data_IF_028385651607
#
_entry.id   IF_028385651607
#
_cell.length_a   1.000
_cell.length_b   1.000
_cell.length_c   1.000
_cell.angle_alpha   90.00
_cell.angle_beta   90.00
_cell.angle_gamma   90.00
#
_symmetry.space_group_name_H-M   'P 1'
#
loop_
_entity.id
_entity.type
_entity.pdbx_description
1 polymer ?
#
# COMPACT_ATOMS: atom_id res chain seq x y z
N UNK A 1 -6.71 -2.08 -5.53
CA UNK A 1 -8.25 -2.53 -4.84
C UNK A 1 -9.34 -2.10 -6.17
N UNK A 2 -9.11 -2.03 -7.22
CA UNK A 2 -10.05 -1.87 -8.19
C UNK A 2 -11.75 -2.65 -8.26
N UNK A 3 -11.81 -3.53 -7.88
CA UNK A 3 -12.90 -4.37 -7.80
C UNK A 3 -13.44 -3.87 -6.24
N UNK A 4 -12.91 -3.62 -5.36
CA UNK A 4 -13.63 -2.83 -4.23
C UNK A 4 -14.07 -1.46 -4.48
N UNK A 5 -13.29 -0.72 -5.24
CA UNK A 5 -14.14 0.56 -5.63
C UNK A 5 -14.89 0.28 -6.41
N UNK A 6 -15.15 -0.41 -7.79
CA UNK A 6 -16.34 -0.81 -8.36
C UNK A 6 -17.53 -1.50 -7.95
N UNK A 7 -17.27 -1.79 -6.29
CA UNK A 7 -18.12 -2.55 -5.52
C UNK A 7 -18.74 -3.68 -5.79
N UNK A 8 -17.77 -4.71 -6.29
CA UNK A 8 -18.06 -5.98 -6.79
C UNK A 8 -17.67 -6.97 -5.39
N UNK A 9 -16.32 -6.15 -4.86
CA UNK A 9 -16.06 -7.13 -3.66
C UNK A 9 -15.77 -6.14 -2.82
N UNK A 10 -16.46 -7.23 -0.96
CA UNK A 10 -16.29 -6.47 0.28
C UNK A 10 -14.57 -6.52 0.22
N UNK A 11 -13.60 -5.20 0.78
CA UNK A 11 -12.27 -5.32 1.14
C UNK A 11 -12.08 -6.09 1.89
N UNK A 12 -12.70 -6.68 2.83
CA UNK A 12 -12.08 -7.65 3.91
C UNK A 12 -12.29 -8.89 3.06
N UNK A 13 -12.58 -9.36 1.80
CA UNK A 13 -12.14 -10.87 1.10
C UNK A 13 -10.71 -10.69 0.67
N UNK A 14 -10.30 -9.59 0.43
CA UNK A 14 -9.27 -9.08 0.07
C UNK A 14 -7.66 -9.06 0.91
N UNK A 15 -7.60 -9.45 1.74
CA UNK A 15 -7.26 -9.40 3.15
C UNK A 15 -6.85 -10.74 3.80
N UNK A 16 -5.81 -11.22 4.27
CA UNK A 16 -5.40 -12.63 5.17
C UNK A 16 -4.45 -12.19 6.12
N UNK A 17 -4.40 -12.70 7.49
CA UNK A 17 -3.48 -12.79 8.55
C UNK A 17 -2.13 -12.87 7.24
N UNK A 18 -1.16 -12.56 7.50
CA UNK A 18 0.20 -13.01 7.23
C UNK A 18 0.83 -14.64 7.27
N UNK A 19 0.87 -14.34 9.08
CA UNK A 19 1.46 -16.00 9.74
C UNK A 19 1.16 -16.87 8.84
N UNK A 20 -0.06 -17.24 8.10
CA UNK A 20 -0.43 -18.69 7.73
C UNK A 20 0.02 -18.69 6.14
N UNK A 21 0.49 -17.61 5.90
CA UNK A 21 0.64 -17.47 4.65
C UNK A 21 2.69 -18.02 4.18
N UNK A 22 3.23 -17.47 5.62
CA UNK A 22 4.70 -17.81 5.44
C UNK A 22 4.91 -19.50 5.64
N UNK A 23 6.36 -19.96 4.36
CA UNK A 23 6.20 -20.99 4.00
C UNK A 23 6.53 -21.36 5.37
N UNK A 24 6.44 -23.03 5.55
CA UNK A 24 7.07 -24.10 6.74
C UNK A 24 8.85 -23.78 6.38
N UNK A 25 8.86 -23.56 7.45
CA UNK A 25 10.68 -23.46 7.34
C UNK A 25 11.28 -22.14 7.19
N UNK A 26 10.57 -21.22 6.86
CA UNK A 26 10.55 -19.86 6.65
C UNK A 26 10.66 -19.03 8.45
N UNK A 27 11.69 -18.42 8.29
CA UNK A 27 11.76 -17.51 9.47
C UNK A 27 10.87 -16.27 9.56
N UNK A 28 10.27 -16.06 9.70
CA UNK A 28 9.36 -14.66 9.60
C UNK A 28 9.46 -13.65 10.66
N UNK A 29 11.07 -12.47 10.35
CA UNK A 29 11.28 -11.18 10.92
C UNK A 29 10.09 -10.43 10.86
N UNK A 30 9.49 -9.86 11.50
CA UNK A 30 8.20 -8.67 11.82
C UNK A 30 8.89 -7.90 12.43
N UNK A 31 9.87 -6.95 10.98
CA UNK A 31 10.54 -5.71 11.33
C UNK A 31 10.54 -5.17 9.95
N UNK A 32 10.63 -3.68 9.88
CA UNK A 32 10.85 -3.19 8.87
C UNK A 32 12.40 -3.14 8.87
N UNK A 33 12.98 -3.50 7.46
CA UNK A 33 14.63 -2.89 7.23
C UNK A 33 14.78 -1.25 7.06
N UNK A 34 15.31 -0.75 8.22
CA UNK A 34 15.47 0.52 7.62
C UNK A 34 16.89 1.00 6.72
N UNK A 35 17.57 -0.08 6.56
CA UNK A 35 18.98 0.08 5.72
C UNK A 35 19.44 -1.10 5.36
N UNK A 36 20.48 -1.10 4.54
CA UNK A 36 21.08 -1.91 3.40
C UNK A 36 22.62 -1.70 3.63
N UNK A 37 23.64 -2.56 3.79
CA UNK A 37 24.80 -2.83 3.91
C UNK A 37 24.94 -3.65 3.23
N UNK A 38 25.66 -3.63 1.64
CA UNK A 38 25.72 -4.26 0.77
C UNK A 38 27.66 -4.83 1.17
N UNK A 39 28.55 -4.09 1.59
CA UNK A 39 29.85 -4.36 1.78
C UNK A 39 30.12 -5.35 2.83
N UNK A 40 29.20 -5.62 3.47
CA UNK A 40 28.73 -6.66 4.67
C UNK A 40 28.29 -7.51 4.53
N UNK A 41 27.30 -7.30 3.75
CA UNK A 41 26.43 -8.48 3.20
C UNK A 41 25.20 -8.12 4.29
N UNK A 42 24.77 -7.56 4.75
CA UNK A 42 23.73 -7.25 6.09
C UNK A 42 22.99 -6.35 5.80
N UNK A 43 21.21 -6.28 6.45
CA UNK A 43 20.71 -5.00 6.22
C UNK A 43 20.46 -5.00 7.85
N UNK A 44 20.65 -3.54 8.44
CA UNK A 44 19.89 -2.96 9.42
C UNK A 44 17.99 -2.76 9.45
N UNK A 45 17.65 -3.46 10.82
CA UNK A 45 16.36 -3.43 11.08
C UNK A 45 16.15 -1.94 11.59
N UNK A 46 14.86 -1.60 11.93
CA UNK A 46 14.28 -0.57 12.33
C UNK A 46 14.61 -0.20 13.82
N UNK A 47 14.48 -1.64 14.44
CA UNK A 47 15.31 -2.40 15.78
C UNK A 47 16.59 -1.77 16.17
N UNK A 48 17.45 -1.74 15.27
CA UNK A 48 19.17 -1.41 15.42
C UNK A 48 19.76 -3.18 14.95
N UNK A 49 18.97 -4.06 14.86
CA UNK A 49 19.42 -5.45 14.98
C UNK A 49 20.06 -5.28 13.75
N UNK A 50 21.18 -6.25 13.31
CA UNK A 50 21.68 -6.31 11.93
C UNK A 50 21.24 -7.82 11.42
N UNK A 51 20.97 -8.11 10.06
CA UNK A 51 21.00 -9.56 9.71
C UNK A 51 21.53 -9.93 8.43
N UNK A 52 22.80 -10.71 8.32
CA UNK A 52 23.33 -11.03 7.66
C UNK A 52 22.83 -11.76 6.77
N UNK A 53 23.44 -12.11 5.34
CA UNK A 53 22.99 -12.72 4.50
C UNK A 53 24.10 -13.41 3.43
N UNK A 54 23.57 -14.76 2.81
CA UNK A 54 24.89 -14.81 1.90
C UNK A 54 24.46 -14.66 0.20
N UNK A 55 22.46 -14.31 0.11
CA UNK A 55 22.24 -13.24 -1.18
C UNK A 55 20.86 -13.03 -0.19
N UNK A 56 20.83 -11.93 -1.21
CA UNK A 56 19.81 -10.79 -0.39
C UNK A 56 18.69 -10.90 -1.94
N UNK A 57 17.25 -10.83 -1.56
CA UNK A 57 16.19 -11.01 -2.54
C UNK A 57 15.52 -9.19 -2.46
N UNK A 58 15.65 -8.53 -3.11
CA UNK A 58 14.42 -7.07 -2.54
C UNK A 58 13.15 -7.32 -3.26
N UNK A 59 12.01 -7.05 -2.31
CA UNK A 59 11.22 -7.16 -3.01
C UNK A 59 10.04 -5.82 -2.08
N UNK A 60 10.54 -4.72 -2.04
CA UNK A 60 9.76 -3.62 -0.98
C UNK A 60 8.73 -3.14 -1.61
N UNK A 61 8.54 -3.14 -2.68
CA UNK A 61 6.82 -3.05 -3.67
C UNK A 61 7.30 -1.05 -3.29
N UNK A 62 6.25 -0.77 -3.90
CA UNK A 62 6.42 0.81 -3.95
C UNK A 62 5.72 1.74 -3.00
N UNK A 63 6.56 2.92 -2.77
CA UNK A 63 5.81 3.97 -1.93
C UNK A 63 4.97 4.96 -2.44
N UNK A 64 3.45 5.07 -2.00
CA UNK A 64 2.24 5.78 -1.98
C UNK A 64 2.76 7.22 -1.79
N UNK A 65 3.46 8.36 -2.60
CA UNK A 65 3.58 9.31 -2.35
C UNK A 65 2.21 10.23 -2.33
N UNK A 66 1.58 10.74 -1.23
CA UNK A 66 0.46 11.07 -1.47
C UNK A 66 0.64 12.78 -1.37
N UNK A 67 1.64 12.95 -0.09
CA UNK A 67 2.26 13.95 -0.38
C UNK A 67 3.05 15.02 -1.52
N UNK A 68 2.89 14.24 -2.60
CA UNK A 68 3.75 15.06 -3.96
C UNK A 68 2.19 15.47 -4.37
N UNK A 69 1.16 15.50 -4.35
CA UNK A 69 0.12 16.26 -4.70
C UNK A 69 -0.26 17.26 -3.86
N UNK A 70 -0.34 18.67 -3.85
CA UNK A 70 -0.93 19.88 -2.75
C UNK A 70 -2.33 19.35 -2.38
N UNK A 71 -2.23 19.46 -1.44
CA UNK A 71 -3.91 19.41 -0.67
C UNK A 71 -4.20 18.14 -0.46
N UNK A 72 -3.89 16.86 -1.11
CA UNK A 72 -4.37 15.65 -1.31
C UNK A 72 -4.11 15.26 0.62
N UNK A 73 -3.31 14.98 1.32
CA UNK A 73 -3.52 14.53 2.15
C UNK A 73 -3.81 14.96 3.20
N UNK A 74 -4.78 16.32 3.08
CA UNK A 74 -5.59 16.93 3.80
C UNK A 74 -7.61 16.36 3.54
N UNK A 75 -7.17 16.19 2.94
CA UNK A 75 -8.46 15.77 1.83
C UNK A 75 -8.97 14.41 1.49
N UNK A 76 -7.90 13.57 1.53
CA UNK A 76 -8.17 12.08 1.28
C UNK A 76 -9.16 11.27 2.14
N UNK A 77 -9.95 11.16 1.53
CA UNK A 77 -11.12 10.14 2.55
C UNK A 77 -12.19 10.85 2.90
N UNK A 78 -12.36 12.46 2.40
CA UNK A 78 -13.11 12.84 2.74
C UNK A 78 -13.75 14.48 1.63
N UNK A 79 -14.97 14.84 1.28
CA UNK A 79 -15.00 16.51 0.90
C UNK A 79 -15.17 15.27 -0.87
N UNK A 80 -15.64 13.72 -1.23
CA UNK A 80 -15.32 13.43 -2.69
C UNK A 80 -14.28 13.29 -2.90
N UNK A 81 -13.22 13.39 -2.00
CA UNK A 81 -11.10 12.28 -2.66
C UNK A 81 -11.62 11.27 -2.07
N UNK A 82 -10.82 10.61 -3.08
CA UNK A 82 -10.53 8.95 -2.46
C UNK A 82 -9.39 8.59 -3.37
N UNK A 83 -8.76 7.19 -3.25
CA UNK A 83 -8.19 6.16 -3.95
C UNK A 83 -7.92 5.14 -3.64
N UNK A 84 -8.29 4.50 -4.90
CA UNK A 84 -8.40 2.83 -4.43
C UNK A 84 -7.24 1.85 -4.45
N UNK A 85 -5.66 3.14 -4.35
CA UNK A 85 -4.65 2.56 -3.69
C UNK A 85 -4.83 2.39 -2.19
N UNK A 86 -5.57 2.83 -1.24
CA UNK A 86 -5.44 2.61 -0.03
C UNK A 86 -6.65 1.40 0.15
N UNK A 87 -6.36 0.50 0.95
CA UNK A 87 -7.32 -0.31 1.19
C UNK A 87 -8.51 -0.16 1.81
N UNK A 88 -8.79 0.88 2.38
CA UNK A 88 -9.60 1.50 3.56
C UNK A 88 -10.10 3.07 2.95
N UNK A 89 -9.61 3.29 1.50
CA UNK A 89 -10.31 4.54 0.85
C UNK A 89 -11.15 3.47 -0.42
N UNK A 90 -11.02 2.25 -0.68
CA UNK A 90 -11.73 1.88 -2.02
C UNK A 90 -12.99 1.71 -1.73
N UNK A 91 -13.69 1.09 -0.80
CA UNK A 91 -14.88 1.26 -0.43
C UNK A 91 -15.60 2.47 -0.72
N UNK A 92 -14.99 3.74 -0.18
CA UNK A 92 -15.59 4.56 -0.17
C UNK A 92 -15.33 5.34 -1.42
N UNK A 93 -14.76 5.01 -2.53
CA UNK A 93 -14.55 5.17 -4.14
C UNK A 93 -16.39 4.47 -4.48
N UNK A 94 -16.54 3.67 -3.81
CA UNK A 94 -17.65 3.33 -4.20
C UNK A 94 -19.10 3.94 -3.64
N UNK A 95 -19.06 4.29 -2.55
CA UNK A 95 -19.60 5.28 -2.11
C UNK A 95 -19.77 6.36 -2.50
N UNK A 96 -19.42 6.91 -3.74
CA UNK A 96 -19.15 8.56 -4.07
C UNK A 96 -19.60 8.05 -5.54
N UNK A 97 -19.16 7.19 -5.94
CA UNK A 97 -20.04 6.71 -7.33
C UNK A 97 -21.02 6.26 -7.63
N UNK A 98 -22.08 5.17 -6.55
CA UNK A 98 -23.37 5.54 -6.17
C UNK A 98 -24.16 6.92 -5.73
N UNK A 99 -23.25 7.46 -4.60
CA UNK A 99 -23.70 8.97 -4.57
C UNK A 99 -24.28 9.93 -5.82
N UNK A 100 -23.43 10.06 -6.49
CA UNK A 100 -23.42 10.69 -7.59
C UNK A 100 -24.38 11.01 -8.40
N UNK A 101 -25.26 12.04 -8.37
CA UNK A 101 -26.63 12.27 -9.21
C UNK A 101 -26.02 12.97 -10.23
N UNK A 102 -25.20 14.13 -10.28
CA UNK A 102 -25.28 15.43 -10.93
C UNK A 102 -23.77 15.77 -10.95
N UNK A 103 -22.79 16.36 -11.71
CA UNK A 103 -21.74 17.39 -11.61
C UNK A 103 -20.59 16.39 -12.47
N UNK A 104 -19.15 16.31 -12.19
CA UNK A 104 -18.10 16.06 -12.74
C UNK A 104 -17.51 14.92 -11.84
N UNK A 105 -17.27 13.55 -12.65
CA UNK A 105 -16.35 13.04 -11.70
C UNK A 105 -14.59 12.55 -12.16
N UNK A 106 -13.81 13.12 -11.78
CA UNK A 106 -12.70 13.33 -12.29
C UNK A 106 -11.58 11.89 -11.77
N UNK A 107 -11.08 11.53 -12.66
CA UNK A 107 -10.16 10.69 -12.04
C UNK A 107 -8.56 10.33 -12.83
N UNK A 108 -7.68 10.77 -12.05
CA UNK A 108 -6.43 10.92 -12.41
C UNK A 108 -5.22 9.74 -12.03
N UNK A 109 -4.15 9.94 -13.20
CA UNK A 109 -3.22 9.34 -13.26
C UNK A 109 -1.76 10.34 -13.20
N UNK A 110 -1.27 9.55 -12.05
CA UNK A 110 0.44 10.12 -12.13
C UNK A 110 1.39 9.80 -13.03
N UNK A 111 1.92 10.76 -13.20
CA UNK A 111 3.40 10.11 -13.90
C UNK A 111 3.92 9.14 -13.36
N UNK A 112 4.58 8.02 -14.44
CA UNK A 112 5.44 6.74 -14.53
C UNK A 112 6.68 7.54 -13.60
N UNK A 113 6.62 6.00 -13.04
CA UNK A 113 6.02 4.63 -12.48
C UNK A 113 5.28 4.73 -11.59
N UNK A 114 4.18 4.00 -12.02
CA UNK A 114 2.86 4.12 -11.35
C UNK A 114 2.96 2.04 -11.34
#
# INVERSE_FOLDING_TARGET
WTLVGGGIFDASVTERPMAPLIPRGAHWIKAAVAGFDPDNNQVELEDGRRIAYNRLIVAPGLKLNWAGVEGLTETLGQHGVTSNYRFDLAPYTWKLAQGLKSGRAVFTQPPMPI
#
